data_IF_200377868104
#
_entry.id   IF_200377868104
#
_cell.length_a   1.000
_cell.length_b   1.000
_cell.length_c   1.000
_cell.angle_alpha   90.00
_cell.angle_beta   90.00
_cell.angle_gamma   90.00
#
_symmetry.space_group_name_H-M   'P 1'
#
loop_
_entity.id
_entity.type
_entity.pdbx_description
1 polymer ?
#
# COMPACT_ATOMS: atom_id res chain seq x y z
N UNK A 1 -43.42 1.61 -13.39
CA UNK A 1 -43.66 2.29 -12.16
C UNK A 1 -42.44 0.66 -11.97
N UNK A 2 -41.34 0.38 -12.56
CA UNK A 2 -39.73 1.01 -12.45
C UNK A 2 -39.26 0.56 -10.74
N UNK A 3 -40.22 -1.04 -10.42
CA UNK A 3 -39.47 -1.20 -9.36
C UNK A 3 -38.72 -2.80 -9.38
N UNK A 4 -38.15 -3.27 -10.85
CA UNK A 4 -37.28 -4.04 -10.96
C UNK A 4 -36.08 -4.17 -11.24
N UNK A 5 -36.00 -2.70 -12.28
CA UNK A 5 -34.56 -2.94 -12.73
C UNK A 5 -33.86 -1.95 -11.22
N UNK A 6 -34.29 -0.95 -10.47
CA UNK A 6 -33.76 -0.67 -9.21
C UNK A 6 -32.78 -1.65 -8.64
N UNK A 7 -33.15 -3.06 -8.35
CA UNK A 7 -32.67 -3.72 -7.64
C UNK A 7 -31.55 -4.31 -8.48
N UNK A 8 -31.97 -4.92 -9.65
CA UNK A 8 -30.67 -5.30 -10.13
C UNK A 8 -29.44 -4.43 -10.69
N UNK A 9 -29.80 -3.23 -10.92
CA UNK A 9 -28.78 -2.04 -11.42
C UNK A 9 -28.01 -1.64 -9.76
N UNK A 10 -28.90 -1.67 -8.79
CA UNK A 10 -28.29 -1.42 -7.54
C UNK A 10 -27.08 -2.46 -6.76
N UNK A 11 -27.17 -3.58 -7.04
CA UNK A 11 -26.28 -4.85 -7.02
C UNK A 11 -25.14 -5.25 -8.19
N UNK A 12 -25.38 -4.43 -9.13
CA UNK A 12 -24.72 -4.20 -10.02
C UNK A 12 -24.04 -3.17 -9.41
N UNK A 13 -23.81 -1.71 -9.15
CA UNK A 13 -23.43 -0.69 -9.15
C UNK A 13 -22.48 -1.41 -7.33
N UNK A 14 -23.25 -2.07 -6.36
CA UNK A 14 -22.39 -2.10 -5.78
C UNK A 14 -21.28 -3.41 -5.26
N UNK A 15 -21.38 -3.84 -6.54
CA UNK A 15 -20.20 -5.02 -7.00
C UNK A 15 -19.17 -4.09 -7.68
N UNK A 16 -19.37 -3.42 -8.11
CA UNK A 16 -18.46 -2.56 -9.27
C UNK A 16 -17.63 -1.84 -8.40
N UNK A 17 -18.53 -1.12 -7.51
CA UNK A 17 -17.48 0.06 -6.13
C UNK A 17 -16.48 -1.14 -5.52
N UNK A 18 -17.08 -2.32 -5.02
CA UNK A 18 -16.71 -3.06 -4.21
C UNK A 18 -15.12 -4.18 -4.85
N UNK A 19 -15.48 -3.98 -6.06
CA UNK A 19 -13.77 -4.56 -7.17
C UNK A 19 -13.07 -3.11 -7.53
N UNK A 20 -14.05 -1.97 -7.70
CA UNK A 20 -13.09 -0.37 -8.15
C UNK A 20 -12.21 -0.22 -6.19
N UNK A 21 -12.87 -0.72 -5.35
CA UNK A 21 -12.21 -0.39 -3.79
C UNK A 21 -10.83 -1.46 -3.94
N UNK A 22 -11.13 -2.20 -4.41
CA UNK A 22 -9.92 -3.56 -4.15
C UNK A 22 -8.81 -3.35 -5.24
N UNK A 23 -9.43 -2.34 -6.39
CA UNK A 23 -8.14 -1.88 -7.18
C UNK A 23 -7.55 -0.94 -6.41
N UNK A 24 -8.21 0.41 -6.02
CA UNK A 24 -7.88 1.88 -5.01
C UNK A 24 -7.06 1.26 -3.63
N UNK A 25 -6.81 -0.13 -3.86
CA UNK A 25 -5.99 -0.33 -2.64
C UNK A 25 -4.21 -0.74 -3.11
N UNK A 26 -3.96 -0.40 -4.02
CA UNK A 26 -3.08 0.19 -4.93
C UNK A 26 -2.18 1.98 -4.31
N UNK A 27 -2.87 2.13 -3.18
CA UNK A 27 -1.51 3.48 -2.68
C UNK A 27 -1.08 3.44 -1.30
N UNK A 28 -1.08 2.15 -0.94
CA UNK A 28 0.03 2.20 -0.63
C UNK A 28 1.70 2.61 -1.27
N UNK A 29 1.98 3.31 -0.70
CA UNK A 29 3.46 3.62 -1.87
C UNK A 29 4.52 2.22 -1.87
N UNK A 30 4.65 1.70 -2.99
CA UNK A 30 5.07 0.28 -3.20
C UNK A 30 6.58 0.29 -2.24
N UNK A 31 6.24 -0.13 -0.73
CA UNK A 31 7.42 -0.80 0.21
C UNK A 31 8.17 -1.68 -0.52
N UNK A 32 9.50 -1.77 -0.44
CA UNK A 32 10.47 -2.40 -0.83
C UNK A 32 11.06 -2.53 0.40
N UNK A 33 11.23 -3.73 1.30
CA UNK A 33 11.91 -3.88 2.31
C UNK A 33 12.75 -4.89 2.14
N UNK A 34 13.74 -4.35 2.99
CA UNK A 34 15.39 -4.78 2.38
C UNK A 34 15.98 -5.63 3.40
N UNK A 35 15.89 -5.40 5.01
CA UNK A 35 16.72 -6.37 5.83
C UNK A 35 16.45 -5.77 7.24
N UNK A 36 16.78 -6.19 8.32
CA UNK A 36 16.16 -6.03 9.62
C UNK A 36 16.65 -4.09 10.33
N UNK A 37 16.24 -3.21 10.46
CA UNK A 37 16.31 -1.96 10.71
C UNK A 37 17.86 -2.21 12.57
N UNK A 38 17.84 -3.16 12.75
CA UNK A 38 18.92 -3.79 13.74
C UNK A 38 20.58 -3.40 12.53
N UNK A 39 20.08 -3.79 11.48
CA UNK A 39 20.98 -3.94 10.51
C UNK A 39 21.23 -2.69 9.46
N UNK A 40 20.02 -1.76 9.54
CA UNK A 40 19.80 -0.72 8.88
C UNK A 40 19.46 0.59 9.56
N UNK A 41 20.81 1.05 10.63
CA UNK A 41 19.95 1.70 12.13
C UNK A 41 19.43 3.29 11.42
N UNK A 42 19.84 3.48 10.16
CA UNK A 42 19.14 4.34 9.61
C UNK A 42 18.43 4.16 8.17
N UNK A 43 17.47 3.61 8.08
CA UNK A 43 16.83 2.96 7.33
C UNK A 43 16.47 4.18 6.13
N UNK A 44 15.39 5.19 6.95
CA UNK A 44 15.78 6.55 5.73
C UNK A 44 16.75 7.11 5.12
N UNK A 45 17.89 7.39 5.44
CA UNK A 45 19.00 7.67 4.94
C UNK A 45 19.59 6.61 3.68
N UNK A 46 19.43 5.33 4.83
CA UNK A 46 20.15 3.81 3.39
C UNK A 46 19.59 4.03 2.76
N UNK A 47 17.76 4.07 2.49
CA UNK A 47 16.98 4.21 1.48
C UNK A 47 17.32 5.33 0.12
N UNK A 48 17.65 6.52 1.22
CA UNK A 48 17.34 7.88 0.28
C UNK A 48 19.21 7.47 -0.73
N UNK A 49 20.34 6.95 -0.32
CA UNK A 49 21.60 6.72 -0.29
C UNK A 49 21.85 5.35 -1.37
N UNK A 50 22.21 4.41 -0.65
CA UNK A 50 22.50 3.20 -1.56
C UNK A 50 20.94 2.31 -1.73
N UNK A 51 20.03 2.80 -0.97
CA UNK A 51 18.67 1.65 -1.61
C UNK A 51 18.17 2.34 -2.85
N UNK A 52 18.68 3.54 -3.35
CA UNK A 52 18.08 4.45 -4.42
C UNK A 52 16.47 4.74 -4.49
N UNK A 53 15.95 4.72 -2.83
CA UNK A 53 14.58 5.36 -3.01
C UNK A 53 14.28 6.66 -2.89
N UNK A 54 14.23 7.47 -3.56
CA UNK A 54 14.73 9.25 -3.13
C UNK A 54 13.83 9.62 -1.82
N UNK A 55 12.38 8.77 -1.77
CA UNK A 55 11.45 9.06 -0.64
C UNK A 55 11.77 8.68 0.44
N UNK A 56 12.75 7.82 0.25
CA UNK A 56 13.23 7.01 1.61
C UNK A 56 12.81 6.11 2.09
N UNK A 57 12.55 5.96 3.33
CA UNK A 57 11.62 4.57 4.15
C UNK A 57 12.09 4.55 5.54
N UNK A 58 11.04 3.79 5.97
CA UNK A 58 11.60 3.28 7.38
C UNK A 58 10.76 2.12 7.78
N UNK A 59 11.13 1.73 9.20
CA UNK A 59 10.79 0.43 9.69
C UNK A 59 9.40 0.55 10.43
N UNK A 60 9.58 -0.44 9.50
CA UNK A 60 7.52 -1.01 9.80
C UNK A 60 7.26 -2.00 10.48
N UNK A 61 6.32 -1.91 11.47
CA UNK A 61 5.41 -3.08 12.25
C UNK A 61 5.48 -4.51 11.94
N UNK A 62 5.18 -5.69 12.58
CA UNK A 62 4.96 -5.76 13.64
C UNK A 62 6.27 -5.59 14.53
N UNK A 63 7.08 -5.41 14.71
CA UNK A 63 8.21 -5.27 15.42
C UNK A 63 9.27 -3.84 15.39
N UNK A 64 9.23 -2.81 14.28
CA UNK A 64 9.46 -2.14 13.78
C UNK A 64 10.95 -2.48 13.27
N UNK A 65 11.10 -3.94 12.72
CA UNK A 65 12.22 -4.78 12.88
C UNK A 65 12.33 -4.85 11.42
N UNK A 66 11.70 -4.80 10.08
CA UNK A 66 12.39 -4.66 8.92
C UNK A 66 12.19 -3.04 8.43
N UNK A 67 13.54 -2.88 7.79
CA UNK A 67 13.50 -1.24 6.56
C UNK A 67 12.82 -1.84 5.20
N UNK A 68 11.72 -0.61 5.12
CA UNK A 68 11.36 -0.72 4.01
C UNK A 68 11.26 0.34 3.46
N UNK A 69 11.82 0.63 2.16
CA UNK A 69 11.88 1.93 1.45
C UNK A 69 10.66 2.32 0.84
N UNK A 70 10.35 3.90 0.43
CA UNK A 70 9.24 3.96 -0.33
C UNK A 70 9.72 3.93 -1.98
N UNK A 71 8.93 3.33 -2.97
CA UNK A 71 9.05 4.02 -4.27
C UNK A 71 8.53 4.90 -4.36
#
# INVERSE_FOLDING_TARGET
>A
MDATFSSAVWRILVIAVAFAALLISSGEGKFVCQDKCQNIPNCNYWCQTAGGYPKGGQCVPPLYQFCCCIE
#
